data_IF_665515726064
#
_entry.id   IF_665515726064
#
_cell.length_a   1.000
_cell.length_b   1.000
_cell.length_c   1.000
_cell.angle_alpha   90.00
_cell.angle_beta   90.00
_cell.angle_gamma   90.00
#
_symmetry.space_group_name_H-M   'P 1'
#
loop_
_entity.id
_entity.type
_entity.pdbx_description
1 polymer ?
#
# COMPACT_ATOMS: atom_id res chain seq x y z
N UNK A 1 -11.99 15.13 -13.99
CA UNK A 1 -11.17 15.15 -13.60
C UNK A 1 -10.98 14.75 -11.87
N UNK A 2 -10.35 13.34 -11.96
CA UNK A 2 -10.61 12.54 -10.67
C UNK A 2 -9.79 12.97 -9.40
N UNK A 3 -10.92 13.61 -8.84
CA UNK A 3 -9.88 14.30 -7.66
C UNK A 3 -9.50 13.30 -6.49
N UNK A 4 -8.63 12.60 -6.51
CA UNK A 4 -7.82 12.05 -5.54
C UNK A 4 -7.80 11.86 -3.81
N UNK A 5 -7.66 13.05 -3.67
CA UNK A 5 -7.02 13.73 -2.45
C UNK A 5 -8.66 13.74 -1.82
N UNK A 6 -10.04 13.06 -1.92
CA UNK A 6 -11.25 13.07 -1.74
C UNK A 6 -11.28 12.40 -0.55
N UNK A 7 -10.19 12.00 -0.13
CA UNK A 7 -9.76 10.70 1.01
C UNK A 7 -9.66 11.75 2.10
N UNK A 8 -9.04 12.31 1.83
CA UNK A 8 -8.16 13.44 3.14
C UNK A 8 -6.74 12.84 3.30
N UNK A 9 -6.27 11.96 2.88
CA UNK A 9 -5.00 11.50 3.12
C UNK A 9 -4.05 12.40 2.68
N UNK A 10 -3.65 13.00 3.54
CA UNK A 10 -2.25 13.86 3.33
C UNK A 10 -1.11 12.92 3.79
N UNK A 11 0.00 14.16 3.23
CA UNK A 11 2.07 13.41 3.79
C UNK A 11 1.96 12.97 5.47
N UNK A 12 0.88 14.05 6.10
CA UNK A 12 1.37 14.23 7.78
C UNK A 12 0.34 12.21 8.24
N UNK A 13 -0.45 12.42 7.42
CA UNK A 13 -1.76 11.35 7.88
C UNK A 13 -0.72 10.03 7.46
N UNK A 14 -0.22 9.79 6.07
CA UNK A 14 0.93 9.01 6.07
C UNK A 14 1.95 8.83 6.37
N UNK A 15 2.21 9.41 7.18
CA UNK A 15 3.80 9.66 7.72
C UNK A 15 2.91 8.80 9.46
N UNK A 16 2.32 9.04 10.08
CA UNK A 16 1.21 8.77 11.13
C UNK A 16 0.85 6.99 11.02
N UNK A 17 0.48 7.01 9.66
CA UNK A 17 0.12 5.26 9.30
C UNK A 17 1.22 4.10 8.91
N UNK A 18 2.63 4.80 8.39
CA UNK A 18 3.43 4.00 8.65
C UNK A 18 4.72 4.30 10.09
N UNK A 19 4.12 4.88 11.11
CA UNK A 19 4.74 5.05 12.15
C UNK A 19 4.19 4.32 13.13
N UNK A 20 2.73 4.03 12.87
CA UNK A 20 1.85 3.23 14.13
C UNK A 20 2.02 1.70 13.55
N UNK A 21 2.02 1.31 11.72
CA UNK A 21 2.32 0.52 11.16
C UNK A 21 4.04 -0.14 12.02
N UNK A 22 4.98 0.56 11.96
CA UNK A 22 6.25 0.53 12.20
C UNK A 22 6.00 0.02 13.89
N UNK A 23 5.49 0.66 14.62
CA UNK A 23 5.98 0.21 15.81
C UNK A 23 4.92 -1.01 16.45
N UNK A 24 4.05 -1.21 15.41
CA UNK A 24 3.40 -2.79 15.55
C UNK A 24 4.54 -3.45 15.27
N UNK A 25 5.06 -3.72 14.23
CA UNK A 25 5.55 -5.03 13.46
C UNK A 25 7.11 -5.09 14.18
N UNK A 26 7.65 -4.12 15.30
CA UNK A 26 9.09 -3.89 15.61
C UNK A 26 8.33 -4.49 17.01
N UNK A 27 7.57 -4.15 17.27
CA UNK A 27 6.75 -5.09 18.53
C UNK A 27 6.38 -6.54 18.81
N UNK A 28 5.99 -6.78 17.88
CA UNK A 28 5.57 -8.33 16.75
C UNK A 28 7.10 -8.92 16.44
N UNK A 29 8.21 -8.18 16.55
CA UNK A 29 9.06 -9.08 16.10
C UNK A 29 10.25 -9.16 17.10
N UNK A 30 10.14 -8.54 18.66
CA UNK A 30 10.81 -8.77 19.35
C UNK A 30 9.62 -9.21 19.92
N UNK A 31 8.06 -9.27 20.88
CA UNK A 31 8.04 -9.81 21.49
C UNK A 31 7.54 -11.28 21.16
N UNK A 32 7.45 -11.97 19.94
CA UNK A 32 6.94 -12.82 19.34
C UNK A 32 8.23 -13.56 18.34
N UNK A 33 8.71 -13.16 17.50
CA UNK A 33 9.81 -13.50 16.50
C UNK A 33 11.04 -13.86 17.07
N UNK A 34 11.72 -12.91 17.54
CA UNK A 34 12.91 -12.84 18.37
C UNK A 34 12.98 -13.86 20.30
N UNK A 35 11.84 -13.25 20.75
CA UNK A 35 11.96 -14.02 21.62
C UNK A 35 11.56 -15.61 21.88
N UNK A 36 10.92 -16.13 20.59
CA UNK A 36 10.64 -17.90 20.66
C UNK A 36 11.67 -18.21 19.27
N UNK A 37 12.07 -17.41 18.74
CA UNK A 37 13.23 -17.93 17.71
C UNK A 37 12.10 -18.55 16.63
N UNK A 38 10.98 -17.36 16.10
CA UNK A 38 10.47 -18.18 14.70
C UNK A 38 10.86 -17.73 13.70
N UNK A 39 10.82 -18.66 12.97
CA UNK A 39 11.31 -17.95 11.29
C UNK A 39 10.08 -17.96 10.31
N UNK A 40 9.56 -17.06 10.08
CA UNK A 40 8.85 -16.50 9.25
C UNK A 40 9.25 -16.27 7.35
N UNK A 41 8.24 -16.89 6.75
CA UNK A 41 9.09 -16.50 5.43
C UNK A 41 7.97 -15.00 4.89
N UNK A 42 8.75 -14.15 4.21
CA UNK A 42 8.62 -13.23 2.99
C UNK A 42 7.27 -12.65 2.70
N UNK A 43 6.73 -13.80 2.07
CA UNK A 43 5.49 -13.83 2.18
C UNK A 43 4.49 -13.60 3.24
N UNK A 44 4.52 -14.56 4.74
CA UNK A 44 3.84 -14.38 5.87
C UNK A 44 4.37 -12.86 6.55
N UNK A 45 5.04 -12.36 6.54
CA UNK A 45 5.72 -11.15 6.84
C UNK A 45 4.74 -10.07 6.11
N UNK A 46 4.98 -10.57 4.74
CA UNK A 46 3.97 -9.27 4.11
C UNK A 46 2.50 -9.50 4.06
N UNK A 47 1.79 -10.13 4.30
CA UNK A 47 0.33 -10.61 4.92
C UNK A 47 0.48 -10.18 5.64
N UNK A 48 1.18 -9.84 6.58
CA UNK A 48 1.34 -9.50 8.35
C UNK A 48 1.21 -7.62 8.22
N UNK A 49 2.05 -7.34 8.02
CA UNK A 49 2.06 -6.11 7.68
C UNK A 49 1.22 -5.54 6.78
N UNK A 50 0.33 -6.00 5.73
CA UNK A 50 -0.37 -6.14 4.92
C UNK A 50 -1.39 -5.69 5.93
N UNK A 51 -1.81 -6.53 6.84
CA UNK A 51 -3.16 -6.85 7.69
C UNK A 51 -2.86 -5.53 8.72
N UNK A 52 -1.67 -5.36 9.68
CA UNK A 52 -1.49 -4.30 10.50
C UNK A 52 -2.03 -2.89 9.79
N UNK A 53 -1.41 -2.95 8.34
CA UNK A 53 -1.40 -1.57 7.83
C UNK A 53 -2.59 -1.14 7.90
N UNK A 54 -3.75 -2.23 7.01
CA UNK A 54 -5.41 -1.70 7.08
C UNK A 54 -5.95 -1.46 8.87
N UNK A 55 -5.45 -2.32 9.63
CA UNK A 55 -5.85 -1.79 10.91
C UNK A 55 -5.79 -0.60 11.06
N UNK A 56 -4.31 0.00 11.11
CA UNK A 56 -4.24 1.15 11.35
C UNK A 56 -4.73 2.42 10.45
N UNK A 57 -5.10 1.65 8.75
CA UNK A 57 -5.88 2.79 8.35
C UNK A 57 -6.86 3.28 8.75
N UNK A 58 -7.95 2.14 9.24
CA UNK A 58 -8.99 2.81 10.14
C UNK A 58 -9.03 2.87 11.16
N UNK A 59 -8.11 2.75 12.26
CA UNK A 59 -7.83 3.66 13.55
C UNK A 59 -6.97 5.44 13.19
N UNK A 60 -6.14 5.27 12.38
CA UNK A 60 -5.77 6.42 12.64
C UNK A 60 -6.48 7.28 11.56
N UNK A 61 -6.90 7.03 10.28
CA UNK A 61 -8.14 7.77 9.40
C UNK A 61 -9.41 8.18 9.73
N UNK A 62 -10.08 7.87 10.88
CA UNK A 62 -11.03 7.65 11.57
C UNK A 62 -10.76 8.89 12.31
N UNK A 63 -9.99 8.63 13.40
CA UNK A 63 -9.59 9.79 14.18
C UNK A 63 -9.29 10.97 13.57
N UNK A 64 -8.35 11.00 12.53
CA UNK A 64 -8.27 12.33 12.07
C UNK A 64 -9.05 12.97 10.74
N UNK A 65 -10.07 12.39 10.64
CA UNK A 65 -10.77 12.72 9.35
C UNK A 65 -12.45 12.79 10.76
N UNK A 66 -12.15 12.49 11.75
CA UNK A 66 -13.39 12.84 12.19
C UNK A 66 -15.10 11.94 11.69
N UNK A 67 -14.53 10.97 11.23
CA UNK A 67 -16.04 10.06 10.59
C UNK A 67 -15.25 8.50 10.91
N UNK A 68 -15.90 8.25 10.62
CA UNK A 68 -15.89 6.47 9.95
C UNK A 68 -15.35 5.97 8.86
N UNK A 69 -14.06 5.49 9.03
CA UNK A 69 -13.27 4.89 8.12
C UNK A 69 -13.53 3.36 8.06
N UNK A 70 -14.50 2.28 7.90
CA UNK A 70 -14.23 1.08 7.90
C UNK A 70 -13.52 -0.04 7.26
N UNK A 71 -12.29 -0.81 8.11
CA UNK A 71 -11.64 -1.65 7.45
C UNK A 71 -12.76 -2.95 6.76
N UNK A 72 -12.98 -3.03 5.54
CA UNK A 72 -13.69 -4.40 5.40
C UNK A 72 -13.54 -5.71 5.72
N UNK A 73 -13.76 -7.15 5.60
CA UNK A 73 -13.63 -8.16 6.21
C UNK A 73 -13.56 -9.44 5.45
N UNK A 74 -14.49 -9.29 4.25
CA UNK A 74 -14.86 -10.22 3.26
C UNK A 74 -13.91 -9.86 1.76
N UNK A 75 -13.54 -11.36 1.35
CA UNK A 75 -12.55 -10.79 0.28
C UNK A 75 -13.18 -10.18 -1.39
N UNK A 76 -14.91 -10.17 -1.07
CA UNK A 76 -14.99 -9.25 -2.49
C UNK A 76 -15.66 -7.74 -1.93
N UNK A 77 -14.69 -7.20 -1.09
CA UNK A 77 -14.97 -5.47 -0.28
C UNK A 77 -13.89 -5.32 -0.51
N UNK A 78 -13.77 -3.81 -1.24
CA UNK A 78 -12.63 -3.09 -0.72
C UNK A 78 -11.94 -2.98 0.66
N UNK A 79 -10.50 -2.66 0.70
CA UNK A 79 -9.96 -3.01 1.89
C UNK A 79 -10.27 -2.07 2.94
N UNK A 80 -10.68 -0.99 2.26
CA UNK A 80 -11.25 0.43 3.32
C UNK A 80 -12.58 1.00 2.48
N UNK A 81 -13.31 1.51 3.33
CA UNK A 81 -14.57 2.43 3.29
C UNK A 81 -14.69 3.28 3.84
N UNK A 82 -14.67 4.17 3.32
CA UNK A 82 -14.87 5.70 3.76
C UNK A 82 -16.16 6.07 4.01
N UNK A 83 -16.90 6.10 5.17
CA UNK A 83 -19.00 6.27 5.31
C UNK A 83 -19.21 7.88 4.69
N UNK A 84 -18.15 8.84 5.30
CA UNK A 84 -19.20 10.10 4.71
C UNK A 84 -18.67 10.51 3.34
N UNK A 85 -18.08 10.45 2.85
CA UNK A 85 -17.56 10.30 1.23
C UNK A 85 -18.32 8.93 0.30
N UNK A 86 -18.70 8.40 1.16
CA UNK A 86 -19.35 6.69 0.48
C UNK A 86 -18.35 6.39 -0.88
N UNK A 87 -17.06 6.30 -0.34
CA UNK A 87 -16.07 5.57 -1.50
C UNK A 87 -15.22 4.54 -0.96
N UNK A 88 -14.94 3.88 -1.58
CA UNK A 88 -13.82 2.65 -1.36
C UNK A 88 -12.86 3.33 -1.80
N UNK A 89 -11.62 2.40 -0.64
CA UNK A 89 -10.54 2.87 -1.48
C UNK A 89 -9.75 1.48 -1.37
N UNK A 90 -8.56 0.67 -1.86
CA UNK A 90 -8.10 -0.37 -2.24
C UNK A 90 -6.53 -0.08 -1.57
N UNK A 91 -6.46 -1.16 -0.86
CA UNK A 91 -4.81 -1.07 -0.41
C UNK A 91 -3.91 -2.12 -0.77
N UNK A 92 -2.81 -1.94 -1.99
CA UNK A 92 -2.03 -2.76 -2.33
C UNK A 92 -0.37 -2.36 -1.73
N UNK A 93 0.00 -3.83 -1.08
CA UNK A 93 1.17 -3.32 -0.23
C UNK A 93 2.18 -4.68 -0.73
N UNK A 94 3.88 -3.53 -1.12
CA UNK A 94 4.68 -4.82 -1.66
C UNK A 94 6.02 -4.36 -0.68
N UNK A 95 6.65 -5.90 -0.52
CA UNK A 95 8.11 -4.95 -0.08
C UNK A 95 9.43 -5.16 -1.19
N UNK A 96 8.67 -4.87 -2.37
CA UNK A 96 9.54 -4.54 -3.28
C UNK A 96 9.68 -3.04 -4.00
N UNK A 97 10.68 -2.56 -4.42
CA UNK A 97 10.69 -1.41 -5.19
C UNK A 97 10.10 -0.81 -6.56
N UNK A 98 9.84 -2.14 -7.25
CA UNK A 98 9.88 -2.35 -9.03
C UNK A 98 8.18 -2.15 -8.92
N UNK A 99 7.57 -3.00 -8.42
CA UNK A 99 6.06 -3.36 -8.39
C UNK A 99 5.03 -3.65 -7.64
N UNK A 100 3.87 -3.48 -7.87
CA UNK A 100 3.03 -4.38 -6.94
C UNK A 100 2.06 -5.42 -8.01
N UNK A 101 2.20 -6.64 -7.19
CA UNK A 101 1.05 -7.33 -7.44
C UNK A 101 -0.57 -7.30 -7.01
N UNK A 102 -1.27 -7.61 -8.19
CA UNK A 102 -2.85 -7.49 -8.21
C UNK A 102 -3.47 -8.86 -8.00
N UNK A 103 -4.75 -9.34 -7.88
CA UNK A 103 -5.82 -10.34 -7.49
C UNK A 103 -6.23 -9.91 -8.69
N UNK A 104 -7.40 -10.90 -8.53
CA UNK A 104 -8.57 -10.89 -9.74
C UNK A 104 -9.25 -9.35 -9.79
N UNK A 105 -9.54 -9.14 -8.44
CA UNK A 105 -10.55 -7.63 -7.99
C UNK A 105 -9.40 -6.68 -7.92
N UNK A 106 -8.14 -6.72 -8.14
CA UNK A 106 -7.92 -5.34 -8.68
C UNK A 106 -8.09 -4.87 -10.04
N UNK A 107 -8.91 -5.60 -10.96
CA UNK A 107 -9.09 -5.62 -12.56
C UNK A 107 -10.63 -4.59 -12.49
N UNK A 108 -10.96 -3.76 -10.90
CA UNK A 108 -12.11 -3.57 -10.71
C UNK A 108 -11.72 -1.97 -10.80
N UNK A 109 -12.26 -0.67 -11.18
CA UNK A 109 -11.65 0.49 -11.66
C UNK A 109 -11.89 1.01 -9.51
N UNK A 110 -10.58 1.48 -9.10
CA UNK A 110 -10.18 1.96 -7.87
C UNK A 110 -9.63 2.97 -7.40
N UNK A 111 -9.73 3.74 -6.77
CA UNK A 111 -8.86 4.49 -6.18
C UNK A 111 -8.04 3.46 -5.11
N UNK A 112 -6.46 3.44 -5.51
CA UNK A 112 -5.74 2.86 -4.88
C UNK A 112 -4.79 3.10 -3.68
N UNK A 113 -4.30 3.12 -2.72
CA UNK A 113 -3.26 3.50 -1.82
C UNK A 113 -2.24 2.58 -2.27
N UNK A 114 -1.24 2.84 -2.76
CA UNK A 114 -0.04 1.86 -3.15
C UNK A 114 0.59 2.15 -2.36
N UNK A 115 1.22 0.97 -1.09
CA UNK A 115 2.19 1.15 -0.24
C UNK A 115 3.39 0.10 -1.18
N UNK A 116 5.10 0.43 -0.61
CA UNK A 116 5.90 -0.51 -0.48
C UNK A 116 6.50 -0.21 0.85
N UNK A 117 7.05 -0.96 1.35
CA UNK A 117 7.83 -0.97 2.51
C UNK A 117 9.14 -2.45 2.79
N UNK A 118 9.84 -1.62 3.81
CA UNK A 118 11.48 -1.95 3.74
C UNK A 118 12.13 -1.70 5.00
N UNK A 119 13.81 -2.06 4.66
CA UNK A 119 14.51 -1.86 5.99
C UNK A 119 13.97 -3.18 7.57
N UNK A 120 13.86 -2.55 8.37
CA UNK A 120 13.51 -3.22 9.61
C UNK A 120 12.05 -2.56 10.00
N UNK A 121 10.97 -2.47 8.55
CA UNK A 121 10.07 -2.16 9.07
C UNK A 121 9.83 -0.38 9.01
N UNK A 122 10.64 0.20 9.05
CA UNK A 122 11.51 1.32 8.96
C UNK A 122 11.03 2.58 7.34
N UNK A 123 10.88 2.03 6.65
CA UNK A 123 11.09 2.27 5.57
C UNK A 123 9.71 2.38 4.56
N UNK A 124 9.63 3.67 3.94
CA UNK A 124 7.65 3.21 3.64
C UNK A 124 7.75 4.11 2.18
N UNK A 125 7.34 4.01 1.08
CA UNK A 125 6.67 4.89 -0.09
C UNK A 125 4.80 4.82 -0.45
N UNK A 126 4.75 5.59 -0.28
CA UNK A 126 2.50 5.77 -0.36
C UNK A 126 2.23 6.65 -1.39
N UNK A 127 1.18 5.93 -2.39
CA UNK A 127 1.02 7.02 -3.80
C UNK A 127 -0.24 6.34 -3.50
N UNK A 128 -0.73 7.96 -3.66
CA UNK A 128 -2.95 7.48 -4.10
C UNK A 128 -2.58 7.63 -6.06
N UNK A 129 -3.46 6.24 -6.67
CA UNK A 129 -3.37 6.22 -7.83
C UNK A 129 -4.85 6.07 -8.05
N UNK A 130 -5.71 6.06 -9.66
CA UNK A 130 -6.91 5.61 -10.01
C UNK A 130 -6.08 4.37 -10.78
N UNK A 131 -6.89 3.11 -10.53
CA UNK A 131 -6.75 2.34 -11.47
C UNK A 131 -7.75 1.67 -11.68
N UNK A 132 -7.83 1.22 -12.92
CA UNK A 132 -8.20 0.31 -13.88
C UNK A 132 -8.03 -0.82 -14.28
N UNK A 133 -8.72 -1.78 -14.85
CA UNK A 133 -8.25 -3.21 -15.24
C UNK A 133 -6.99 -3.47 -16.34
N UNK A 134 -6.78 -2.12 -17.46
CA UNK A 134 -6.00 -2.06 -18.34
C UNK A 134 -5.17 -1.49 -17.95
N UNK A 135 -4.81 -1.28 -16.70
CA UNK A 135 -3.97 -0.32 -16.16
C UNK A 135 -2.33 -1.52 -15.54
N UNK A 136 -3.02 -2.76 -15.18
CA UNK A 136 -2.53 -4.19 -14.76
C UNK A 136 -2.60 -5.07 -15.75
N UNK A 137 -0.96 -5.29 -15.65
CA UNK A 137 -0.47 -6.30 -16.62
C UNK A 137 -0.86 -7.63 -16.60
N UNK A 138 -1.47 -8.34 -17.72
CA UNK A 138 -2.13 -9.79 -17.32
C UNK A 138 -0.65 -10.79 -17.61
N UNK A 139 -0.52 -11.83 -16.87
CA UNK A 139 1.07 -12.06 -16.53
C UNK A 139 0.62 -13.43 -16.67
N UNK A 140 -0.55 -14.70 -17.08
CA UNK A 140 -1.26 -15.20 -16.89
C UNK A 140 -0.50 -16.27 -18.25
N UNK A 141 0.18 -15.94 -19.32
CA UNK A 141 0.69 -16.49 -20.36
C UNK A 141 1.99 -17.13 -19.46
N UNK A 142 2.85 -16.33 -18.49
CA UNK A 142 4.79 -16.56 -18.27
C UNK A 142 4.86 -16.66 -16.82
N UNK A 143 4.19 -17.15 -15.82
CA UNK A 143 5.02 -16.88 -14.77
C UNK A 143 3.21 -17.06 -13.57
N UNK A 144 3.47 -18.03 -12.28
CA UNK A 144 2.22 -18.45 -11.66
C UNK A 144 2.18 -16.97 -10.64
N UNK A 145 2.44 -15.94 -11.39
CA UNK A 145 2.47 -14.21 -10.33
C UNK A 145 1.11 -14.25 -10.83
N UNK A 146 0.05 -13.59 -10.19
CA UNK A 146 -1.04 -12.26 -10.47
C UNK A 146 -0.79 -11.04 -10.99
N UNK A 147 -1.63 -10.21 -12.12
CA UNK A 147 -1.61 -9.51 -12.73
C UNK A 147 -0.21 -8.21 -12.21
N UNK A 148 0.01 -7.80 -12.63
CA UNK A 148 1.43 -6.31 -11.87
C UNK A 148 0.72 -4.98 -12.58
N UNK A 149 1.22 -3.86 -11.50
CA UNK A 149 1.24 -2.80 -11.37
C UNK A 149 2.96 -2.10 -11.21
N UNK A 150 3.74 -1.79 -12.06
CA UNK A 150 5.16 -1.17 -11.80
C UNK A 150 5.44 0.05 -11.45
N UNK A 151 6.28 0.27 -10.99
CA UNK A 151 6.72 1.76 -10.78
C UNK A 151 6.92 2.34 -11.87
N UNK A 152 7.50 2.29 -12.46
CA UNK A 152 7.62 2.78 -14.05
C UNK A 152 6.55 3.18 -14.73
N UNK A 153 5.10 2.39 -14.72
CA UNK A 153 4.12 3.14 -14.83
C UNK A 153 3.55 3.49 -14.32
N UNK A 154 3.85 3.96 -12.72
CA UNK A 154 3.39 4.67 -11.87
C UNK A 154 3.87 6.01 -12.15
N UNK A 155 5.28 6.34 -12.23
CA UNK A 155 5.75 7.39 -12.19
C UNK A 155 5.32 8.57 -13.35
N UNK A 156 4.87 7.47 -14.72
CA UNK A 156 4.51 8.17 -16.05
C UNK A 156 3.10 9.18 -15.58
N UNK A 157 2.30 8.34 -14.61
CA UNK A 157 1.16 8.82 -14.45
C UNK A 157 0.68 10.66 -13.69
N UNK A 158 0.15 11.06 -14.27
CA UNK A 158 0.32 12.39 -14.33
C UNK A 158 -1.22 13.04 -12.83
N UNK A 159 -1.89 11.77 -12.64
CA UNK A 159 -2.64 11.86 -11.68
C UNK A 159 -2.58 11.42 -10.08
N UNK A 160 -1.73 10.72 -9.99
CA UNK A 160 -0.95 10.03 -8.86
C UNK A 160 -0.79 11.60 -7.83
N UNK A 161 -1.50 11.32 -6.51
CA UNK A 161 -0.18 11.78 -5.43
C UNK A 161 0.74 10.83 -4.89
N UNK A 162 2.07 11.45 -4.69
CA UNK A 162 2.96 10.87 -3.77
C UNK A 162 2.99 11.16 -2.83
N UNK A 163 2.32 10.57 -1.53
CA UNK A 163 2.40 10.79 -0.09
C UNK A 163 3.73 10.68 0.69
N UNK A 164 4.38 9.45 0.48
CA UNK A 164 5.83 9.43 1.30
C UNK A 164 6.63 8.68 -0.03
N UNK A 165 8.26 9.03 0.62
CA UNK A 165 8.78 8.66 -0.65
C UNK A 165 9.72 9.34 -1.99
N UNK A 166 9.38 8.48 -2.77
CA UNK A 166 9.67 9.18 -4.21
C UNK A 166 10.21 8.40 -5.04
N UNK A 167 10.49 8.78 -6.30
CA UNK A 167 10.77 7.88 -7.35
C UNK A 167 12.40 8.68 -7.74
N UNK A 168 13.30 7.42 -8.25
CA UNK A 168 15.00 7.54 -8.52
C UNK A 168 14.50 6.93 -10.23
N UNK A 169 15.07 7.63 -11.46
CA UNK A 169 15.15 7.14 -12.18
C UNK A 169 17.09 6.67 -12.72
N UNK A 170 17.13 5.36 -12.93
CA UNK A 170 18.65 5.03 -13.35
C UNK A 170 19.08 5.70 -14.66
N UNK A 171 20.64 5.67 -14.53
CA UNK A 171 21.13 6.01 -15.51
C UNK A 171 20.72 5.32 -17.24
N UNK A 172 19.94 4.17 -16.65
CA UNK A 172 19.64 3.07 -17.83
C UNK A 172 18.16 3.20 -18.10
N UNK A 173 17.66 4.07 -17.51
CA UNK A 173 16.10 4.72 -17.60
C UNK A 173 15.02 3.50 -17.04
N UNK A 174 15.67 2.53 -15.81
CA UNK A 174 14.99 1.85 -15.22
C UNK A 174 14.40 3.22 -14.12
N UNK A 175 12.88 2.67 -13.07
CA UNK A 175 12.29 3.55 -12.69
C UNK A 175 12.08 2.83 -11.26
N UNK A 176 12.86 3.20 -9.73
CA UNK A 176 12.59 2.19 -9.17
C UNK A 176 11.62 4.03 -7.73
N UNK A 177 11.29 2.99 -6.92
CA UNK A 177 10.49 3.85 -6.08
C UNK A 177 11.70 3.89 -4.68
N UNK A 178 11.68 5.31 -4.37
CA UNK A 178 12.61 5.32 -2.83
C UNK A 178 11.76 5.58 -1.96
N UNK A 179 12.07 4.37 -1.02
CA UNK A 179 11.69 4.76 0.42
C UNK A 179 12.28 5.16 0.87
N UNK A 180 11.15 6.54 2.02
CA UNK A 180 11.49 7.40 2.95
C UNK A 180 11.62 6.49 4.48
N UNK A 181 12.60 6.83 4.99
CA UNK A 181 12.89 6.86 6.36
C UNK A 181 12.02 6.98 7.41
N UNK A 182 11.47 6.73 8.80
CA UNK A 182 10.30 7.32 9.51
C UNK A 182 10.39 7.03 10.36
#
# INVERSE_FOLDING_TARGET
MILLNTFGINRTTALELAKETSVCMLGFKRDFIDKYGVNLSNKLISELVGKIFEVQCERVLTKRLGYEVRKEKRDKEPDLFFTRINKPLEVKLTSTTSAWTGGEFSKRPFDYLLVSWGGNFDEFFMALVHLEKKNWKSNFESNFYGPSYSAAKLYERKDKIVLLGSFEKTPRGTVKIVREKI
#
